data_IF_943029273819
#
_entry.id   IF_943029273819
#
_cell.length_a   1.000
_cell.length_b   1.000
_cell.length_c   1.000
_cell.angle_alpha   90.00
_cell.angle_beta   90.00
_cell.angle_gamma   90.00
#
_symmetry.space_group_name_H-M   'P 1'
#
loop_
_entity.id
_entity.type
_entity.pdbx_description
1 polymer ?
#
# COMPACT_ATOMS: atom_id res chain seq x y z
N UNK A 1 -4.42 -38.19 50.53
CA UNK A 1 -4.90 -36.69 50.69
C UNK A 1 -4.61 -35.34 51.28
N UNK A 2 -3.55 -34.67 50.63
CA UNK A 2 -2.72 -33.83 51.15
C UNK A 2 -1.58 -33.07 49.78
N UNK A 3 -2.27 -32.17 49.29
CA UNK A 3 -1.78 -31.55 48.54
C UNK A 3 -2.70 -30.31 47.41
N UNK A 4 -3.86 -30.01 48.25
CA UNK A 4 -5.16 -28.93 47.19
C UNK A 4 -4.68 -28.03 48.38
N UNK A 5 -4.38 -27.64 49.16
CA UNK A 5 -4.63 -26.78 50.62
C UNK A 5 -3.44 -25.84 50.92
N UNK A 6 -2.54 -26.12 50.18
CA UNK A 6 -1.15 -24.93 50.06
C UNK A 6 -1.47 -24.00 49.05
N UNK A 7 -2.14 -24.20 47.91
CA UNK A 7 -2.10 -23.56 46.56
C UNK A 7 -3.14 -22.98 46.68
N UNK A 8 -4.04 -22.82 47.35
CA UNK A 8 -4.90 -21.46 47.65
C UNK A 8 -4.95 -20.22 48.61
N UNK A 9 -3.73 -20.14 49.69
CA UNK A 9 -3.04 -19.30 50.32
C UNK A 9 -1.48 -18.24 49.74
N UNK A 10 -1.36 -18.61 48.76
CA UNK A 10 -0.34 -18.14 47.95
C UNK A 10 -1.09 -17.33 46.79
N UNK A 11 -2.28 -17.40 46.58
CA UNK A 11 -3.05 -16.48 45.63
C UNK A 11 -3.61 -15.71 46.06
N UNK A 12 -3.84 -15.88 47.40
CA UNK A 12 -4.65 -14.37 48.03
C UNK A 12 -3.32 -13.53 48.88
N UNK A 13 -1.82 -13.41 48.95
CA UNK A 13 -0.86 -12.69 48.81
C UNK A 13 -0.42 -12.16 48.03
N UNK A 14 -0.25 -12.52 46.73
CA UNK A 14 0.10 -11.86 45.72
C UNK A 14 -1.09 -10.97 45.25
N UNK A 15 -2.22 -10.71 45.47
CA UNK A 15 -2.83 -9.70 45.42
C UNK A 15 -3.27 -8.45 45.75
N UNK A 16 -3.07 -8.75 47.05
CA UNK A 16 -2.82 -7.19 47.93
C UNK A 16 -1.81 -6.22 47.76
N UNK A 17 -1.17 -6.46 46.80
CA UNK A 17 0.42 -5.34 46.90
C UNK A 17 0.54 -4.02 45.08
N UNK A 18 -0.61 -4.39 44.69
CA UNK A 18 -0.59 -3.63 43.97
C UNK A 18 -1.71 -2.60 43.70
N UNK A 19 -2.03 -1.95 44.57
CA UNK A 19 -3.01 -0.84 44.73
C UNK A 19 -2.52 -0.20 46.21
N UNK A 20 -1.59 0.49 45.96
CA UNK A 20 -1.56 1.92 47.02
C UNK A 20 -0.29 2.38 46.63
N UNK A 21 -0.15 3.66 45.55
CA UNK A 21 0.57 5.09 44.98
C UNK A 21 -0.01 5.04 43.78
N UNK A 22 -1.45 5.69 43.84
CA UNK A 22 -1.87 6.38 42.66
C UNK A 22 -1.78 7.67 43.24
N UNK A 23 -0.72 8.17 43.45
CA UNK A 23 -0.63 9.54 43.49
C UNK A 23 -0.76 10.28 42.23
N UNK A 24 -1.66 11.13 41.97
CA UNK A 24 -2.13 12.15 40.44
C UNK A 24 -0.76 12.55 40.24
N UNK A 25 0.32 11.76 38.97
CA UNK A 25 0.93 12.55 37.97
C UNK A 25 0.31 12.33 36.94
N UNK A 26 -0.26 13.94 36.98
CA UNK A 26 -0.66 14.30 35.26
C UNK A 26 0.71 13.99 34.39
N UNK A 27 0.64 12.67 33.83
CA UNK A 27 1.75 13.11 32.92
C UNK A 27 1.40 13.74 31.87
N UNK A 28 1.81 15.33 31.82
CA UNK A 28 1.74 16.19 30.62
C UNK A 28 2.21 15.76 29.36
N UNK A 29 1.30 15.19 28.52
CA UNK A 29 2.05 14.58 26.91
C UNK A 29 2.81 16.12 26.80
N UNK A 30 4.01 15.67 26.50
CA UNK A 30 5.39 16.50 26.14
C UNK A 30 4.73 16.89 24.31
N UNK A 31 4.89 17.85 24.03
CA UNK A 31 4.87 18.13 22.66
C UNK A 31 6.16 17.47 22.27
N UNK A 32 5.94 16.59 21.22
CA UNK A 32 7.24 16.44 20.12
C UNK A 32 8.17 17.24 19.95
N UNK A 33 9.84 17.53 20.13
CA UNK A 33 10.71 18.13 19.88
C UNK A 33 10.86 18.88 18.82
N UNK A 34 10.29 19.68 18.49
CA UNK A 34 11.26 20.49 16.78
C UNK A 34 12.09 19.38 16.48
N UNK A 35 12.54 18.83 15.12
CA UNK A 35 13.25 19.66 14.17
C UNK A 35 12.73 20.74 13.49
N UNK A 36 13.64 22.03 13.60
CA UNK A 36 13.39 23.07 11.92
C UNK A 36 12.48 23.45 11.23
N UNK A 37 11.77 24.62 11.93
CA UNK A 37 11.13 25.59 11.34
C UNK A 37 10.00 25.61 10.44
N UNK A 38 9.32 24.06 9.79
CA UNK A 38 9.20 24.37 8.77
C UNK A 38 7.04 24.29 9.13
N UNK A 39 6.59 24.09 10.20
CA UNK A 39 5.47 23.75 11.01
C UNK A 39 5.04 24.45 12.33
N UNK A 40 5.09 25.63 12.04
CA UNK A 40 5.06 25.95 13.51
C UNK A 40 3.23 26.31 14.15
N UNK A 41 2.51 25.78 13.25
CA UNK A 41 0.57 25.54 13.31
C UNK A 41 0.63 23.74 13.75
N UNK A 42 0.33 24.14 14.67
CA UNK A 42 -0.79 22.39 15.00
C UNK A 42 -1.33 21.98 13.88
N UNK A 43 -0.99 20.91 13.39
CA UNK A 43 -1.74 20.62 11.92
C UNK A 43 -3.24 19.59 12.34
N UNK A 44 -3.74 20.65 12.59
CA UNK A 44 -5.49 19.85 12.60
C UNK A 44 -6.00 18.82 11.45
N UNK A 45 -5.78 17.77 11.40
CA UNK A 45 -6.21 16.84 10.56
C UNK A 45 -7.63 16.33 10.91
N UNK A 46 -8.74 16.98 10.98
CA UNK A 46 -10.04 16.36 10.56
C UNK A 46 -10.36 15.50 9.79
N UNK A 47 -10.19 13.95 10.33
CA UNK A 47 -11.06 12.70 8.76
C UNK A 47 -12.08 12.85 9.34
N UNK A 48 -13.29 12.73 8.68
CA UNK A 48 -14.52 12.74 8.40
C UNK A 48 -14.48 11.01 8.85
N UNK A 49 -15.13 10.08 9.93
CA UNK A 49 -15.18 8.98 10.13
C UNK A 49 -16.48 8.56 8.96
N UNK A 50 -16.25 6.86 8.65
CA UNK A 50 -17.03 6.80 7.43
C UNK A 50 -18.30 6.18 8.22
N UNK A 51 -19.64 7.32 7.23
CA UNK A 51 -21.13 6.73 8.31
C UNK A 51 -21.12 5.66 8.05
N UNK A 52 -21.85 4.78 9.20
CA UNK A 52 -22.38 3.51 9.11
C UNK A 52 -23.16 2.53 8.07
N UNK A 53 -23.62 3.76 7.86
CA UNK A 53 -24.64 3.41 6.84
C UNK A 53 -24.04 3.26 5.23
N UNK A 54 -23.09 4.40 5.01
CA UNK A 54 -22.26 3.87 3.73
C UNK A 54 -21.51 2.73 4.19
N UNK A 55 -20.70 2.37 4.78
CA UNK A 55 -19.87 1.10 4.97
C UNK A 55 -20.92 0.12 5.23
N UNK A 56 -22.67 0.22 5.45
CA UNK A 56 -23.66 -1.10 5.49
C UNK A 56 -23.68 -1.39 3.94
N UNK A 57 -24.15 -0.11 3.05
CA UNK A 57 -25.04 -0.33 1.68
C UNK A 57 -23.50 -0.53 1.00
N UNK A 58 -22.69 -0.63 1.42
CA UNK A 58 -21.12 -0.86 0.21
C UNK A 58 -20.75 -2.12 0.56
N UNK A 59 -21.28 -2.74 2.15
CA UNK A 59 -21.21 -4.13 1.75
C UNK A 59 -22.46 -5.07 1.49
N UNK A 60 -23.17 -4.19 1.87
CA UNK A 60 -24.09 -5.22 0.74
C UNK A 60 -24.19 -4.91 -0.29
N UNK A 61 -23.80 -3.70 -1.10
CA UNK A 61 -23.84 -3.84 -3.25
C UNK A 61 -22.54 -4.96 -2.98
N UNK A 62 -21.55 -4.96 -2.15
CA UNK A 62 -20.39 -6.01 -2.39
C UNK A 62 -21.50 -7.66 -2.70
N UNK A 63 -22.04 -7.81 -1.59
CA UNK A 63 -22.82 -9.40 -1.76
C UNK A 63 -24.22 -9.66 -2.72
N UNK A 64 -24.39 -8.62 -2.71
CA UNK A 64 -25.42 -8.74 -4.02
C UNK A 64 -24.90 -8.40 -5.68
N UNK A 65 -23.50 -7.79 -5.57
CA UNK A 65 -22.64 -8.28 -7.20
C UNK A 65 -22.29 -9.22 -6.57
N UNK A 66 -21.77 -10.04 -5.96
CA UNK A 66 -21.43 -11.80 -5.46
C UNK A 66 -22.02 -12.87 -5.68
N UNK A 67 -23.61 -12.14 -5.39
CA UNK A 67 -24.48 -13.25 -5.49
C UNK A 67 -24.62 -13.08 -7.36
N UNK A 68 -24.98 -12.34 -7.54
CA UNK A 68 -25.33 -12.45 -8.82
C UNK A 68 -24.24 -12.90 -10.04
N UNK A 69 -23.13 -12.59 -9.51
CA UNK A 69 -21.99 -12.89 -10.28
C UNK A 69 -21.79 -15.26 -9.95
N UNK A 70 -22.07 -15.26 -8.97
CA UNK A 70 -22.17 -16.84 -8.62
C UNK A 70 -23.64 -17.42 -9.51
N UNK A 71 -24.64 -16.10 -9.40
CA UNK A 71 -26.02 -16.65 -10.60
C UNK A 71 -25.53 -17.15 -11.71
N UNK A 72 -24.61 -15.93 -12.02
CA UNK A 72 -24.37 -15.99 -13.54
C UNK A 72 -23.32 -16.83 -14.02
N UNK A 73 -22.51 -17.39 -13.60
CA UNK A 73 -21.60 -18.94 -13.60
C UNK A 73 -22.63 -20.45 -13.32
N UNK A 74 -23.27 -19.88 -12.84
CA UNK A 74 -24.51 -21.03 -12.98
C UNK A 74 -25.25 -21.09 -14.29
N UNK A 75 -25.90 -20.19 -14.53
CA UNK A 75 -26.27 -19.50 -15.88
C UNK A 75 -25.57 -20.35 -16.92
N UNK A 76 -24.52 -20.06 -17.14
CA UNK A 76 -23.50 -20.17 -17.75
C UNK A 76 -22.75 -21.46 -17.98
N UNK A 77 -23.02 -22.42 -16.99
CA UNK A 77 -22.36 -23.59 -17.25
C UNK A 77 -23.85 -24.67 -17.09
N UNK A 78 -25.37 -23.46 -17.34
CA UNK A 78 -26.61 -24.54 -18.25
C UNK A 78 -26.52 -24.22 -19.40
N UNK A 79 -25.72 -23.42 -19.83
CA UNK A 79 -25.69 -22.53 -21.28
C UNK A 79 -26.74 -22.04 -21.67
N UNK A 80 -27.03 -20.84 -20.56
CA UNK A 80 -28.33 -20.33 -20.64
C UNK A 80 -27.98 -18.66 -21.21
N UNK A 81 -26.86 -18.25 -20.73
CA UNK A 81 -26.32 -16.86 -20.61
C UNK A 81 -25.78 -16.61 -22.25
N UNK A 82 -25.92 -15.66 -23.21
CA UNK A 82 -25.63 -15.66 -24.20
C UNK A 82 -23.99 -14.90 -24.33
N UNK A 83 -23.62 -14.47 -23.35
CA UNK A 83 -21.93 -14.49 -23.74
C UNK A 83 -20.80 -15.55 -22.94
N UNK A 84 -20.15 -16.41 -24.40
CA UNK A 84 -19.54 -17.60 -23.73
C UNK A 84 -17.97 -17.24 -23.31
N UNK A 85 -17.25 -15.83 -24.09
CA UNK A 85 -16.26 -15.94 -23.61
C UNK A 85 -15.58 -15.87 -22.29
N UNK A 86 -16.38 -15.06 -21.33
CA UNK A 86 -16.46 -15.08 -20.00
C UNK A 86 -16.40 -17.02 -19.61
N UNK A 87 -15.82 -17.60 -20.41
CA UNK A 87 -15.67 -18.96 -19.49
C UNK A 87 -14.11 -19.39 -19.69
N UNK A 88 -13.18 -20.17 -18.71
CA UNK A 88 -11.95 -20.60 -19.13
C UNK A 88 -12.07 -21.84 -19.80
N UNK A 89 -10.81 -21.65 -20.88
CA UNK A 89 -11.28 -22.91 -22.28
C UNK A 89 -10.67 -23.94 -21.89
N UNK A 90 -11.18 -25.04 -22.21
CA UNK A 90 -10.88 -26.49 -22.19
C UNK A 90 -9.42 -26.71 -21.82
N UNK A 91 -8.94 -26.62 -23.05
CA UNK A 91 -7.26 -26.08 -23.01
C UNK A 91 -6.71 -25.40 -22.10
N UNK A 92 -7.50 -24.62 -21.29
CA UNK A 92 -6.15 -24.10 -20.04
C UNK A 92 -6.77 -24.64 -18.84
N UNK A 93 -7.82 -25.65 -18.66
CA UNK A 93 -7.55 -26.27 -17.35
C UNK A 93 -6.33 -26.97 -17.20
N UNK A 94 -5.90 -27.49 -18.07
CA UNK A 94 -4.29 -28.44 -17.92
C UNK A 94 -3.68 -27.73 -17.38
N UNK A 95 -3.34 -26.39 -17.22
CA UNK A 95 -2.84 -25.87 -17.08
C UNK A 95 -2.62 -25.30 -15.39
N UNK A 96 -1.63 -25.01 -14.92
CA UNK A 96 -1.17 -24.60 -13.20
C UNK A 96 -1.88 -23.31 -13.18
N UNK A 97 -2.95 -23.10 -12.40
CA UNK A 97 -4.00 -21.96 -12.42
C UNK A 97 -2.66 -20.73 -11.48
N UNK A 98 -2.90 -19.20 -12.46
CA UNK A 98 -1.83 -18.32 -12.47
C UNK A 98 -2.52 -17.40 -11.15
N UNK A 99 -4.08 -17.29 -11.10
CA UNK A 99 -4.62 -16.99 -10.05
C UNK A 99 -5.28 -17.77 -9.32
N UNK A 100 -5.82 -17.01 -7.88
CA UNK A 100 -6.84 -17.62 -6.91
C UNK A 100 -8.04 -17.96 -7.50
N UNK A 101 -8.76 -18.76 -6.81
CA UNK A 101 -10.49 -19.10 -7.43
C UNK A 101 -11.05 -18.23 -7.68
N UNK A 102 -11.32 -16.83 -6.56
CA UNK A 102 -11.83 -16.14 -6.26
C UNK A 102 -11.30 -14.85 -7.32
N UNK A 103 -10.21 -14.80 -7.38
CA UNK A 103 -9.60 -13.71 -8.38
C UNK A 103 -10.25 -13.85 -9.70
N UNK A 104 -10.39 -15.41 -9.80
CA UNK A 104 -10.76 -15.73 -11.75
C UNK A 104 -12.21 -15.39 -11.62
N UNK A 105 -12.88 -15.58 -9.99
CA UNK A 105 -14.23 -15.33 -10.34
C UNK A 105 -14.73 -13.74 -10.20
N UNK A 106 -14.08 -12.82 -9.53
CA UNK A 106 -13.80 -11.38 -9.31
C UNK A 106 -13.44 -10.71 -10.82
N UNK A 107 -12.67 -11.08 -11.53
CA UNK A 107 -12.04 -10.62 -13.10
C UNK A 107 -13.42 -11.26 -13.85
N UNK A 108 -13.41 -12.20 -14.13
CA UNK A 108 -14.79 -12.49 -14.95
C UNK A 108 -16.03 -12.36 -14.65
N UNK A 109 -16.65 -11.61 -13.04
CA UNK A 109 -17.98 -11.25 -13.41
C UNK A 109 -18.17 -9.86 -12.92
N UNK A 110 -17.29 -9.43 -11.92
CA UNK A 110 -17.55 -7.56 -11.58
C UNK A 110 -16.41 -7.06 -12.42
N UNK A 111 -14.60 -7.37 -12.49
CA UNK A 111 -13.90 -6.74 -12.69
C UNK A 111 -14.33 -6.17 -14.67
N UNK A 112 -14.44 -7.09 -15.07
CA UNK A 112 -14.47 -6.92 -16.59
C UNK A 112 -15.65 -5.89 -17.01
N UNK A 113 -17.18 -5.83 -16.48
CA UNK A 113 -18.15 -4.95 -16.52
C UNK A 113 -17.79 -3.46 -16.27
N UNK A 114 -16.75 -3.58 -15.29
CA UNK A 114 -16.47 -1.77 -14.93
C UNK A 114 -15.31 -1.23 -15.41
N UNK A 115 -14.29 -2.14 -15.77
CA UNK A 115 -12.89 -2.29 -16.84
C UNK A 115 -13.10 -0.98 -17.56
N UNK A 116 -14.04 -0.57 -18.12
CA UNK A 116 -14.12 0.33 -19.22
C UNK A 116 -13.98 1.31 -18.47
N UNK A 117 -14.94 1.72 -17.35
CA UNK A 117 -14.68 3.02 -16.93
C UNK A 117 -13.55 3.78 -15.82
N UNK A 118 -12.18 2.20 -16.03
CA UNK A 118 -10.91 2.85 -15.36
C UNK A 118 -9.78 2.49 -16.52
N UNK A 119 -10.36 1.81 -16.99
CA UNK A 119 -9.08 1.75 -18.32
C UNK A 119 -9.20 2.26 -19.47
N UNK A 120 -10.19 3.63 -19.30
CA UNK A 120 -9.90 4.55 -20.96
C UNK A 120 -8.44 5.05 -21.09
N UNK A 121 -7.99 4.62 -22.37
CA UNK A 121 -7.02 5.17 -23.18
C UNK A 121 -6.95 6.53 -22.94
N UNK A 122 -6.12 7.22 -23.00
CA UNK A 122 -5.61 8.44 -22.92
C UNK A 122 -4.91 8.52 -24.55
N UNK A 123 -5.63 9.88 -25.33
CA UNK A 123 -5.15 9.59 -26.45
C UNK A 123 -4.42 11.77 -26.66
N UNK A 124 -4.80 12.04 -25.44
CA UNK A 124 -3.92 13.68 -25.54
C UNK A 124 -3.13 13.15 -24.73
N UNK A 125 -2.22 14.56 -24.32
CA UNK A 125 -1.89 15.46 -23.28
C UNK A 125 -2.22 14.86 -21.80
N UNK A 126 -1.62 14.04 -21.17
CA UNK A 126 -1.91 14.07 -19.68
C UNK A 126 -2.13 15.07 -18.43
N UNK A 127 -3.19 16.47 -19.22
CA UNK A 127 -2.89 17.52 -18.71
C UNK A 127 -3.83 17.78 -17.76
N UNK A 128 -4.59 18.98 -17.20
CA UNK A 128 -5.83 18.99 -16.42
C UNK A 128 -7.05 18.45 -17.07
N UNK A 129 -7.18 18.62 -18.12
CA UNK A 129 -8.23 17.89 -19.21
C UNK A 129 -7.13 17.02 -20.06
N UNK A 130 -7.65 15.71 -20.48
CA UNK A 130 -7.62 15.42 -21.12
C UNK A 130 -8.74 15.05 -22.42
N UNK A 131 -7.95 13.81 -23.52
CA UNK A 131 -9.03 13.01 -24.54
C UNK A 131 -9.06 11.95 -24.13
N UNK A 132 -10.06 10.98 -23.91
CA UNK A 132 -10.35 9.68 -24.18
C UNK A 132 -10.62 9.24 -25.65
N UNK A 133 -9.85 8.69 -25.66
CA UNK A 133 -10.29 7.81 -26.83
C UNK A 133 -11.76 6.78 -26.97
N UNK A 134 -12.55 6.95 -27.59
CA UNK A 134 -14.29 6.28 -27.70
C UNK A 134 -13.62 4.88 -28.38
N UNK A 135 -14.24 4.04 -27.22
CA UNK A 135 -14.56 2.43 -27.46
C UNK A 135 -15.76 2.15 -27.40
N UNK A 136 -16.48 1.07 -28.12
CA UNK A 136 -17.59 0.54 -27.67
C UNK A 136 -17.09 -1.33 -27.53
N UNK A 137 -17.99 -2.03 -26.90
CA UNK A 137 -17.72 -3.01 -26.41
C UNK A 137 -19.18 -3.99 -26.72
N UNK A 138 -19.27 -5.16 -27.92
CA UNK A 138 -20.51 -5.90 -27.56
C UNK A 138 -20.70 -7.09 -26.62
N UNK A 139 -20.03 -7.15 -26.04
CA UNK A 139 -19.66 -8.43 -25.16
C UNK A 139 -19.32 -7.94 -23.65
N UNK A 140 -20.16 -7.47 -23.44
CA UNK A 140 -19.81 -6.97 -22.09
C UNK A 140 -18.89 -6.31 -21.04
N UNK A 141 -17.84 -5.73 -22.39
CA UNK A 141 -16.52 -5.41 -22.05
C UNK A 141 -15.02 -6.55 -21.73
N UNK A 142 -15.54 -7.54 -22.62
CA UNK A 142 -14.02 -8.43 -23.30
C UNK A 142 -13.36 -7.85 -24.31
N UNK A 143 -13.97 -7.08 -25.42
CA UNK A 143 -13.23 -6.86 -26.30
C UNK A 143 -14.03 -5.33 -26.50
N UNK A 144 -12.90 -3.86 -26.85
CA UNK A 144 -13.40 -3.85 -27.13
C UNK A 144 -13.13 -2.97 -28.67
N UNK A 145 -13.55 -2.60 -29.22
CA UNK A 145 -13.42 -1.16 -31.05
C UNK A 145 -13.33 -0.23 -30.53
N UNK A 146 -12.21 0.64 -31.01
CA UNK A 146 -12.41 1.83 -31.09
C UNK A 146 -13.11 2.41 -32.62
N UNK A 147 -13.63 3.61 -32.15
CA UNK A 147 -14.69 3.99 -32.78
C UNK A 147 -13.84 5.47 -33.97
N UNK A 148 -12.78 5.40 -33.57
CA UNK A 148 -11.83 6.54 -34.19
C UNK A 148 -11.99 8.31 -33.65
N UNK A 149 -13.02 7.98 -33.01
CA UNK A 149 -13.37 9.17 -32.25
C UNK A 149 -12.89 9.40 -30.61
N UNK A 150 -12.86 10.80 -30.33
CA UNK A 150 -12.33 10.96 -29.14
C UNK A 150 -13.35 11.54 -28.19
N UNK A 151 -13.58 11.21 -26.88
CA UNK A 151 -14.15 12.43 -26.05
C UNK A 151 -13.38 13.33 -25.17
N UNK A 152 -13.88 14.34 -25.62
CA UNK A 152 -12.54 15.56 -25.52
C UNK A 152 -13.08 16.35 -24.31
N UNK A 153 -12.04 17.20 -23.41
CA UNK A 153 -11.88 17.50 -22.72
C UNK A 153 -12.56 17.29 -21.49
N UNK A 154 -12.27 16.14 -21.23
CA UNK A 154 -12.55 15.30 -19.52
C UNK A 154 -11.43 15.94 -18.36
N UNK A 155 -12.04 16.14 -17.56
CA UNK A 155 -11.27 16.33 -16.18
C UNK A 155 -10.65 15.74 -15.81
N UNK A 156 -8.97 15.62 -15.64
CA UNK A 156 -8.60 14.64 -15.02
C UNK A 156 -8.61 14.03 -13.64
N UNK A 157 -8.82 13.48 -13.47
CA UNK A 157 -9.34 13.11 -11.93
C UNK A 157 -8.12 11.68 -11.32
N UNK A 158 -7.79 11.37 -12.31
CA UNK A 158 -6.83 9.92 -11.97
C UNK A 158 -5.63 9.71 -12.10
N UNK A 159 -4.88 10.86 -12.67
CA UNK A 159 -3.50 11.54 -12.37
C UNK A 159 -2.98 11.46 -11.42
N UNK A 160 -1.79 11.68 -10.67
CA UNK A 160 -1.03 12.60 -9.78
C UNK A 160 -0.12 13.73 -10.65
N UNK A 161 -0.79 14.19 -11.47
CA UNK A 161 -0.36 15.74 -12.13
C UNK A 161 -0.77 16.67 -11.71
N UNK A 162 -0.79 16.99 -10.43
CA UNK A 162 -1.66 18.35 -9.50
C UNK A 162 -0.77 19.32 -10.01
N UNK A 163 0.65 19.51 -10.36
CA UNK A 163 1.03 20.62 -10.57
C UNK A 163 1.22 20.87 -12.21
N UNK A 164 0.90 19.81 -12.96
CA UNK A 164 1.05 20.50 -14.49
C UNK A 164 2.51 19.86 -15.07
N UNK A 165 3.39 19.25 -14.16
CA UNK A 165 4.65 18.85 -15.18
C UNK A 165 4.68 18.01 -16.20
N UNK A 166 3.92 17.04 -16.22
CA UNK A 166 3.60 16.31 -17.86
C UNK A 166 2.91 16.63 -18.59
N UNK A 167 2.72 18.35 -18.66
CA UNK A 167 2.42 18.83 -19.90
C UNK A 167 3.52 18.32 -20.84
N UNK A 168 3.28 18.93 -22.51
CA UNK A 168 4.24 18.70 -23.30
C UNK A 168 4.86 19.58 -23.56
N UNK A 169 4.25 21.19 -22.87
CA UNK A 169 5.03 21.70 -23.34
C UNK A 169 5.34 22.96 -22.02
N UNK A 170 6.29 24.50 -21.68
CA UNK A 170 6.79 24.80 -20.87
C UNK A 170 7.95 24.20 -20.33
N UNK A 171 8.53 24.77 -19.13
CA UNK A 171 9.96 24.44 -18.63
C UNK A 171 10.10 23.26 -18.21
N UNK A 172 9.28 21.85 -17.99
CA UNK A 172 9.61 21.25 -17.38
C UNK A 172 9.66 20.19 -19.46
N UNK A 173 8.48 20.28 -19.89
CA UNK A 173 8.68 19.78 -21.11
C UNK A 173 10.31 20.07 -21.80
N UNK A 174 10.74 20.92 -21.75
CA UNK A 174 11.95 21.87 -22.56
C UNK A 174 12.93 21.11 -21.81
N UNK A 175 12.74 21.50 -20.64
CA UNK A 175 14.00 20.57 -19.89
C UNK A 175 14.37 19.18 -20.16
N UNK A 176 13.22 18.45 -20.12
CA UNK A 176 13.13 17.13 -20.32
C UNK A 176 13.55 17.11 -21.65
N UNK A 177 13.14 17.50 -22.64
CA UNK A 177 13.85 17.23 -23.94
C UNK A 177 15.35 17.87 -24.30
N UNK A 178 15.58 19.19 -23.47
CA UNK A 178 17.16 19.37 -23.47
C UNK A 178 17.91 17.94 -22.54
N UNK A 179 17.76 17.14 -21.85
CA UNK A 179 18.45 16.60 -21.52
C UNK A 179 18.20 14.94 -22.32
N UNK A 180 17.42 15.07 -22.77
CA UNK A 180 17.12 13.97 -23.25
C UNK A 180 18.02 14.12 -24.80
N UNK A 181 18.35 15.03 -25.18
CA UNK A 181 19.11 15.31 -26.47
C UNK A 181 20.45 15.34 -26.17
N UNK A 182 21.07 15.77 -24.81
CA UNK A 182 22.90 15.75 -24.63
C UNK A 182 23.19 14.25 -23.58
N UNK A 183 21.84 13.32 -23.30
CA UNK A 183 22.64 12.13 -22.88
C UNK A 183 21.78 11.11 -23.60
N UNK A 184 21.08 11.48 -24.26
CA UNK A 184 19.92 9.83 -24.74
C UNK A 184 19.25 9.58 -24.12
N UNK A 185 18.32 8.45 -24.74
CA UNK A 185 17.04 8.12 -23.80
C UNK A 185 16.99 7.16 -23.08
N UNK A 186 18.15 6.53 -23.20
CA UNK A 186 18.68 5.36 -22.11
C UNK A 186 20.30 4.93 -21.60
N UNK A 187 20.02 4.43 -20.82
CA UNK A 187 21.11 3.64 -20.14
C UNK A 187 21.78 2.66 -20.28
N UNK A 188 22.61 2.15 -20.41
CA UNK A 188 22.96 0.71 -21.32
C UNK A 188 23.46 -0.08 -20.19
N UNK A 189 23.29 0.05 -18.98
CA UNK A 189 23.36 -0.43 -17.58
C UNK A 189 22.61 0.06 -16.40
N UNK A 190 22.56 -0.42 -15.42
CA UNK A 190 22.35 -0.45 -13.49
C UNK A 190 22.41 0.80 -13.34
N UNK A 191 22.59 1.44 -12.04
CA UNK A 191 23.30 2.55 -11.22
C UNK A 191 24.31 1.49 -10.71
N UNK A 192 23.71 0.01 -10.67
CA UNK A 192 25.11 -0.81 -9.61
C UNK A 192 26.25 -0.86 -10.68
N UNK A 193 25.67 -1.57 -11.48
CA UNK A 193 27.31 -1.67 -12.40
C UNK A 193 27.80 -0.49 -12.94
N UNK A 194 27.38 0.39 -13.93
CA UNK A 194 27.86 1.96 -14.42
C UNK A 194 28.07 3.17 -13.65
N UNK A 195 27.42 2.94 -12.03
CA UNK A 195 27.24 4.09 -11.38
C UNK A 195 26.21 4.96 -11.52
N UNK A 196 26.25 6.49 -11.20
CA UNK A 196 25.64 7.48 -10.99
C UNK A 196 25.95 8.56 -12.17
N UNK A 197 25.16 9.29 -13.16
CA UNK A 197 25.21 9.93 -13.77
C UNK A 197 24.95 11.64 -12.91
N UNK A 198 25.55 12.44 -13.63
CA UNK A 198 25.26 13.89 -12.74
C UNK A 198 23.81 14.20 -12.70
N UNK A 199 23.08 14.18 -13.25
CA UNK A 199 21.36 14.02 -12.78
C UNK A 199 20.85 13.30 -11.71
N UNK A 200 21.42 12.05 -11.54
CA UNK A 200 21.09 11.30 -10.69
C UNK A 200 21.67 12.58 -8.82
N UNK A 201 22.38 12.77 -9.20
CA UNK A 201 23.00 13.04 -8.35
C UNK A 201 22.50 14.71 -7.86
N UNK A 202 22.54 15.12 -8.98
CA UNK A 202 21.88 16.50 -8.08
C UNK A 202 20.81 16.67 -8.30
N UNK A 203 19.97 15.79 -8.21
CA UNK A 203 17.72 14.92 -8.13
C UNK A 203 18.40 14.77 -6.79
N UNK A 204 18.95 13.88 -6.53
CA UNK A 204 19.12 13.12 -4.96
C UNK A 204 19.40 14.51 -4.43
N UNK A 205 20.26 15.64 -4.88
CA UNK A 205 20.86 16.98 -3.30
C UNK A 205 19.66 17.23 -3.44
N UNK A 206 18.97 17.69 -4.42
CA UNK A 206 17.69 19.13 -4.16
C UNK A 206 16.58 18.23 -3.86
N UNK A 207 15.99 16.68 -3.89
CA UNK A 207 14.94 16.53 -2.96
C UNK A 207 15.70 16.60 -1.40
N UNK A 208 16.90 16.06 -1.32
CA UNK A 208 17.58 16.36 0.15
C UNK A 208 17.14 17.08 0.51
N UNK A 209 17.68 18.47 -0.14
CA UNK A 209 17.62 19.88 0.45
C UNK A 209 16.11 20.13 0.73
N UNK A 210 15.26 19.94 -0.32
CA UNK A 210 13.83 20.03 -0.15
C UNK A 210 13.00 19.88 1.34
N UNK A 211 13.69 18.17 1.19
CA UNK A 211 12.94 17.63 2.60
C UNK A 211 13.52 18.25 3.68
N UNK A 212 14.52 18.78 4.13
CA UNK A 212 15.37 18.85 5.30
C UNK A 212 16.51 17.80 5.58
N UNK A 213 16.45 16.78 4.72
CA UNK A 213 17.18 15.63 5.13
C UNK A 213 18.92 15.51 4.88
N UNK A 214 19.57 14.48 5.48
CA UNK A 214 21.20 14.92 4.89
C UNK A 214 21.23 14.03 4.05
N UNK A 215 20.77 12.81 3.68
CA UNK A 215 20.07 12.36 2.07
C UNK A 215 19.14 11.84 1.44
N UNK A 216 18.95 12.15 0.29
CA UNK A 216 18.05 11.09 -0.29
C UNK A 216 18.16 10.17 -1.35
N UNK A 217 17.58 9.79 -1.96
CA UNK A 217 17.31 8.25 -3.03
C UNK A 217 16.31 7.82 -3.54
N UNK A 218 17.01 8.16 -5.12
CA UNK A 218 15.70 8.28 -6.09
C UNK A 218 15.47 6.47 -6.42
N UNK A 219 13.98 6.20 -6.82
CA UNK A 219 13.94 5.09 -7.37
C UNK A 219 13.07 5.42 -8.43
N UNK A 220 13.13 4.13 -9.10
CA UNK A 220 12.00 4.61 -10.71
C UNK A 220 10.61 4.23 -10.44
N UNK A 221 10.21 3.16 -9.29
CA UNK A 221 9.07 2.63 -8.87
C UNK A 221 8.62 2.67 -7.51
N UNK A 222 7.49 3.67 -7.16
CA UNK A 222 7.40 3.79 -5.87
C UNK A 222 7.14 2.74 -4.85
N UNK A 223 6.32 1.71 -5.38
CA UNK A 223 6.72 0.44 -4.95
C UNK A 223 7.59 -0.43 -4.61
N UNK A 224 8.51 -0.67 -5.59
CA UNK A 224 9.94 -0.98 -5.40
C UNK A 224 10.73 -0.41 -4.39
N UNK A 225 10.20 0.89 -4.15
CA UNK A 225 11.03 2.06 -3.26
C UNK A 225 10.97 1.16 -1.68
N UNK A 226 9.51 0.92 -1.43
CA UNK A 226 10.03 0.12 -0.05
C UNK A 226 10.07 -1.29 -0.41
N UNK A 227 9.91 -2.12 -1.42
CA UNK A 227 9.72 -3.64 -1.18
C UNK A 227 10.95 -4.02 -1.40
N UNK A 228 12.14 -3.49 -2.33
CA UNK A 228 13.61 -3.42 -1.87
C UNK A 228 14.02 -3.23 -1.38
N UNK A 229 13.97 -1.73 -0.40
CA UNK A 229 15.21 -1.09 0.53
C UNK A 229 15.26 -1.48 2.54
N UNK A 230 13.46 -2.23 2.50
CA UNK A 230 13.71 -2.79 3.81
C UNK A 230 14.32 -4.44 3.98
N UNK A 231 14.46 -5.31 3.08
CA UNK A 231 15.71 -6.06 2.86
C UNK A 231 17.26 -5.68 2.84
N UNK A 232 17.10 -4.79 2.36
CA UNK A 232 19.03 -4.00 2.87
C UNK A 232 18.64 -3.50 3.98
N UNK A 233 17.95 -3.03 4.93
CA UNK A 233 18.03 -2.49 6.37
C UNK A 233 17.82 -3.66 7.70
N UNK A 234 17.26 -4.95 7.53
CA UNK A 234 16.97 -5.92 8.22
C UNK A 234 17.01 -7.31 7.73
N UNK A 235 17.29 -8.43 8.28
CA UNK A 235 17.26 -9.67 7.94
C UNK A 235 17.18 -10.34 8.80
N UNK A 236 17.79 -11.68 8.74
CA UNK A 236 17.36 -12.91 9.98
C UNK A 236 18.46 -11.98 11.16
N UNK A 237 17.73 -12.82 12.24
CA UNK A 237 17.51 -12.15 13.59
C UNK A 237 17.04 -10.58 14.21
N UNK A 238 16.67 -9.91 12.75
CA UNK A 238 15.93 -9.14 13.41
C UNK A 238 14.04 -9.01 13.14
N UNK A 239 13.90 -7.80 14.12
CA UNK A 239 12.54 -7.74 13.95
C UNK A 239 11.64 -6.58 13.45
N UNK A 240 10.68 -6.78 12.54
CA UNK A 240 9.82 -5.88 11.91
C UNK A 240 8.46 -5.46 12.94
N UNK A 241 8.17 -4.79 13.12
CA UNK A 241 6.83 -4.38 13.86
C UNK A 241 6.07 -3.68 12.44
N UNK A 242 4.96 -4.47 11.87
CA UNK A 242 4.19 -3.54 11.14
C UNK A 242 3.01 -3.31 11.57
N UNK A 243 2.71 -2.35 11.35
CA UNK A 243 0.89 -1.50 11.35
C UNK A 243 0.27 -2.59 10.45
N UNK A 244 -1.28 -2.90 10.90
CA UNK A 244 -2.10 -3.53 10.32
C UNK A 244 -2.47 -2.95 8.76
N UNK A 245 -2.47 -2.13 8.73
CA UNK A 245 -3.04 -1.54 7.50
C UNK A 245 -1.63 -0.65 6.42
N UNK A 246 -0.47 -1.38 6.58
CA UNK A 246 0.52 -1.17 5.76
C UNK A 246 -0.12 -1.68 4.50
N UNK A 247 0.83 -0.60 3.20
CA UNK A 247 0.45 -0.77 2.24
C UNK A 247 0.96 -2.30 1.73
N UNK A 248 0.87 -2.41 0.63
CA UNK A 248 0.97 -4.19 0.16
C UNK A 248 2.89 -4.44 -0.04
N UNK A 249 3.09 -2.63 -0.60
CA UNK A 249 5.06 -2.29 -0.51
C UNK A 249 5.56 -3.06 0.08
N UNK A 250 5.43 -2.39 1.84
CA UNK A 250 5.71 -2.62 2.78
C UNK A 250 5.97 -3.92 3.21
N UNK A 251 4.46 -4.86 2.99
CA UNK A 251 4.48 -6.39 3.50
C UNK A 251 5.31 -6.66 2.94
N UNK A 252 5.27 -6.48 1.19
CA UNK A 252 6.38 -7.59 0.39
C UNK A 252 7.67 -7.16 1.11
N UNK A 253 7.88 -6.19 1.17
CA UNK A 253 9.72 -5.74 1.55
C UNK A 253 9.88 -6.48 2.79
N UNK A 254 8.97 -6.14 3.53
CA UNK A 254 9.24 -6.87 4.89
C UNK A 254 9.00 -8.77 5.32
N UNK A 255 8.42 -9.03 4.11
CA UNK A 255 8.37 -10.93 3.80
C UNK A 255 9.97 -11.21 3.35
N UNK A 256 10.36 -10.00 2.19
CA UNK A 256 11.00 -10.56 1.54
C UNK A 256 12.85 -10.60 2.19
N UNK A 257 12.54 -9.49 3.20
CA UNK A 257 13.76 -9.11 4.24
C UNK A 257 14.40 -10.81 4.89
N UNK A 258 13.36 -11.50 5.28
CA UNK A 258 13.25 -12.96 6.39
C UNK A 258 13.41 -12.33 7.52
N UNK A 259 13.45 -11.51 8.03
CA UNK A 259 12.97 -10.79 9.24
C UNK A 259 11.88 -11.52 9.69
N UNK A 260 12.04 -11.42 11.20
CA UNK A 260 11.06 -12.13 12.24
C UNK A 260 9.41 -10.75 11.79
N UNK A 261 8.63 -10.76 11.61
CA UNK A 261 7.56 -10.33 11.35
C UNK A 261 6.60 -9.81 12.40
N UNK A 262 5.80 -9.06 13.38
CA UNK A 262 4.78 -8.95 13.86
C UNK A 262 4.09 -7.84 13.31
N UNK A 263 2.39 -7.97 13.78
CA UNK A 263 1.67 -7.35 13.13
C UNK A 263 1.18 -6.25 14.75
N UNK A 264 1.03 -4.99 14.44
CA UNK A 264 0.50 -4.13 15.54
C UNK A 264 -0.75 -3.79 15.18
N UNK A 265 -1.85 -3.32 16.24
CA UNK A 265 -3.15 -3.21 15.46
C UNK A 265 -3.10 -1.36 15.41
N UNK A 266 -3.63 -1.33 14.00
CA UNK A 266 -3.88 -0.14 13.52
C UNK A 266 -3.96 1.18 14.43
N UNK A 267 -3.46 2.25 14.52
CA UNK A 267 -3.25 3.27 15.32
C UNK A 267 -3.32 3.46 16.49
N UNK A 268 -2.92 2.02 17.29
CA UNK A 268 -3.08 1.47 18.85
C UNK A 268 -1.09 1.94 19.70
N UNK A 269 -1.23 2.31 19.99
CA UNK A 269 0.19 3.08 20.61
C UNK A 269 0.52 1.54 21.73
N UNK A 270 -0.53 1.46 22.76
CA UNK A 270 -0.44 0.41 23.68
C UNK A 270 0.02 -1.02 22.93
N UNK A 271 -1.06 -1.17 21.99
CA UNK A 271 -0.50 -2.66 21.26
C UNK A 271 1.20 -2.23 20.57
N UNK A 272 1.31 -1.55 20.28
CA UNK A 272 3.03 -1.50 19.58
C UNK A 272 3.91 -1.63 21.20
N UNK A 273 4.00 -0.41 21.77
CA UNK A 273 4.40 -0.71 23.31
C UNK A 273 4.62 -1.83 23.85
N UNK A 274 3.03 -2.93 23.52
CA UNK A 274 3.27 -4.28 24.48
C UNK A 274 4.17 -5.43 23.46
N UNK A 275 4.37 -4.97 22.36
CA UNK A 275 4.90 -6.20 21.63
C UNK A 275 6.04 -5.69 21.44
N UNK A 276 6.77 -4.30 21.27
CA UNK A 276 7.93 -3.87 21.60
C UNK A 276 8.55 -4.59 22.54
N UNK A 277 8.07 -3.59 24.34
CA UNK A 277 8.31 -4.28 25.56
C UNK A 277 8.54 -5.93 25.18
N UNK A 278 7.30 -6.42 25.07
CA UNK A 278 7.53 -8.47 24.92
C UNK A 278 8.64 -8.93 24.17
N UNK A 279 9.41 -8.25 23.01
CA UNK A 279 10.48 -8.02 22.21
C UNK A 279 11.86 -7.65 22.73
N UNK A 280 12.08 -7.10 23.59
CA UNK A 280 12.90 -6.77 24.36
C UNK A 280 13.01 -7.35 25.42
N UNK A 281 11.94 -8.00 26.33
CA UNK A 281 12.46 -9.22 27.51
C UNK A 281 12.45 -10.51 27.03
N UNK A 282 11.92 -10.17 25.67
CA UNK A 282 12.01 -12.17 25.44
C UNK A 282 13.07 -12.57 24.61
N UNK A 283 13.32 -11.87 23.68
CA UNK A 283 14.32 -11.76 22.48
C UNK A 283 13.99 -12.27 21.21
N UNK A 284 14.38 -12.87 20.21
CA UNK A 284 14.56 -14.03 19.32
C UNK A 284 13.48 -15.34 19.92
N UNK A 285 12.72 -15.50 18.98
CA UNK A 285 11.74 -16.57 19.27
C UNK A 285 13.32 -18.12 19.51
N UNK A 286 12.52 -18.74 20.46
CA UNK A 286 13.34 -20.17 20.34
C UNK A 286 15.09 -20.34 20.93
N UNK A 287 15.23 -18.95 20.37
CA UNK A 287 16.99 -18.78 20.84
C UNK A 287 17.22 -17.57 21.94
N UNK A 288 16.10 -16.60 22.73
CA UNK A 288 15.93 -15.80 23.83
C UNK A 288 16.95 -14.85 23.13
N UNK A 289 17.83 -14.79 22.11
CA UNK A 289 18.79 -13.67 21.91
C UNK A 289 18.17 -12.79 21.39
N UNK A 290 18.53 -11.79 21.91
CA UNK A 290 18.36 -10.00 21.32
C UNK A 290 18.22 -9.85 20.44
N UNK A 291 17.39 -9.52 19.93
CA UNK A 291 17.02 -8.91 18.46
C UNK A 291 18.44 -8.34 17.80
N UNK A 292 18.65 -8.21 16.66
CA UNK A 292 20.06 -7.46 16.01
C UNK A 292 19.50 -5.97 15.31
N UNK A 293 18.21 -5.76 15.61
CA UNK A 293 17.29 -4.84 14.68
C UNK A 293 16.38 -4.55 15.06
N UNK A 294 15.80 -3.98 15.65
CA UNK A 294 14.01 -3.44 15.58
C UNK A 294 13.48 -2.54 14.82
N UNK A 295 12.66 -2.82 13.36
CA UNK A 295 11.85 -1.98 12.55
C UNK A 295 10.93 -1.42 12.76
N UNK A 296 10.38 -0.53 13.34
CA UNK A 296 8.79 -0.31 13.03
C UNK A 296 8.60 0.28 11.81
N UNK A 297 7.61 0.05 10.92
CA UNK A 297 7.00 0.37 9.55
C UNK A 297 5.81 0.53 10.02
N UNK A 298 5.66 2.06 9.56
CA UNK A 298 4.42 2.93 9.47
C UNK A 298 4.40 3.21 8.26
N UNK A 299 2.82 3.54 7.92
CA UNK A 299 2.30 4.70 6.84
C UNK A 299 1.70 5.65 7.07
N UNK A 300 1.88 6.41 6.47
CA UNK A 300 1.13 8.01 7.22
C UNK A 300 -0.12 8.24 7.02
N UNK A 301 -1.09 7.21 7.25
CA UNK A 301 -2.43 7.73 7.77
C UNK A 301 -2.54 7.08 9.13
N UNK A 302 -1.88 7.82 9.85
CA UNK A 302 -1.94 7.71 11.39
C UNK A 302 -2.95 8.76 12.37
N UNK A 303 -4.21 8.18 12.96
CA UNK A 303 -5.06 9.23 13.66
C UNK A 303 -4.35 9.59 15.11
#
# INVERSE_FOLDING_TARGET
MGCRHAQEILKKKKKKSYYRQTESFAFQVYPTACNGGLYSRPFHESFEETPMLVAVLTYMGYGILTIFGYLRDFLRAWKIERCHIAREREEQKDFVPLYQDFENFYTRNLYMRIRDSWNRPICSVPGAKLDLAERVSHDYNWTFEYTGRAVKDVINMGSYNYLGFAENSGACAEAAANVTLKYGVGVCSTRQEIGNLDRHEELEKLVAKFLGVESAMAFGMGFATNSMNIPALTGKGCLILSDELNHASLVLGARLSGSSIRIFKHNNMQSLEKLLGDAIVNGQPRTHRPWKKILIVVEGIYR
#
